data_IF_723264978148
#
_entry.id   IF_723264978148
#
_cell.length_a   1.000
_cell.length_b   1.000
_cell.length_c   1.000
_cell.angle_alpha   90.00
_cell.angle_beta   90.00
_cell.angle_gamma   90.00
#
_symmetry.space_group_name_H-M   'P 1'
#
loop_
_entity.id
_entity.type
_entity.pdbx_description
1 polymer ?
#
# COMPACT_ATOMS: atom_id res chain seq x y z
N UNK A 1 -30.78 -7.69 -13.53
CA UNK A 1 -30.52 -8.17 -14.30
C UNK A 1 -30.36 -6.44 -14.76
N UNK A 2 -29.24 -6.06 -14.75
CA UNK A 2 -28.89 -4.78 -15.54
C UNK A 2 -28.63 -5.52 -17.16
N UNK A 3 -28.72 -4.66 -18.36
CA UNK A 3 -28.71 -5.00 -19.26
C UNK A 3 -27.47 -4.01 -20.15
N UNK A 4 -26.18 -4.48 -19.94
CA UNK A 4 -24.74 -4.45 -20.59
C UNK A 4 -25.25 -4.00 -22.35
N UNK A 5 -26.04 -2.83 -22.48
CA UNK A 5 -25.46 -3.09 -24.28
C UNK A 5 -24.57 -2.24 -24.54
N UNK A 6 -24.04 -3.59 -25.85
CA UNK A 6 -22.84 -3.22 -26.63
C UNK A 6 -22.05 -1.96 -26.77
N UNK A 7 -21.11 -1.43 -26.07
CA UNK A 7 -20.08 -0.64 -27.11
C UNK A 7 -18.34 -1.40 -26.86
N UNK A 8 -17.70 -1.48 -27.84
CA UNK A 8 -16.43 -1.84 -27.75
C UNK A 8 -15.45 -1.08 -27.31
N UNK A 9 -16.09 -1.49 -26.21
CA UNK A 9 -14.69 -0.67 -24.95
C UNK A 9 -13.72 -1.53 -24.63
N UNK A 10 -12.54 -0.91 -24.87
CA UNK A 10 -11.27 -1.88 -24.27
C UNK A 10 -11.52 -2.06 -23.25
N UNK A 11 -11.48 -3.44 -22.80
CA UNK A 11 -11.33 -3.97 -21.42
C UNK A 11 -10.40 -3.04 -20.25
N UNK A 12 -10.99 -2.58 -19.50
CA UNK A 12 -10.27 -1.94 -18.49
C UNK A 12 -8.93 -2.57 -17.84
N UNK A 13 -8.09 -1.94 -18.00
CA UNK A 13 -6.68 -2.96 -17.94
C UNK A 13 -6.71 -3.41 -16.43
N UNK A 14 -7.50 -2.66 -15.28
CA UNK A 14 -7.17 -2.85 -13.81
C UNK A 14 -8.39 -3.61 -13.53
N UNK A 15 -8.94 -4.57 -14.23
CA UNK A 15 -10.23 -5.53 -14.13
C UNK A 15 -9.46 -6.80 -14.63
N UNK A 16 -9.80 -7.98 -13.64
CA UNK A 16 -9.14 -8.85 -13.84
C UNK A 16 -10.37 -9.73 -14.05
N UNK A 17 -10.75 -10.40 -15.37
CA UNK A 17 -11.81 -11.45 -15.61
C UNK A 17 -11.00 -12.87 -15.82
N UNK A 18 -11.45 -14.02 -15.44
CA UNK A 18 -10.95 -15.55 -14.92
C UNK A 18 -11.30 -16.09 -15.97
N UNK A 19 -12.64 -15.46 -16.63
CA UNK A 19 -13.09 -16.49 -17.83
C UNK A 19 -12.68 -15.84 -19.46
N UNK A 20 -10.93 -15.65 -19.55
CA UNK A 20 -11.12 -14.46 -20.90
C UNK A 20 -11.33 -15.54 -21.81
N UNK A 21 -11.22 -16.88 -22.23
CA UNK A 21 -11.19 -18.17 -23.06
C UNK A 21 -12.68 -17.46 -23.56
N UNK A 22 -14.05 -17.33 -23.09
CA UNK A 22 -15.46 -16.85 -23.32
C UNK A 22 -15.63 -15.73 -23.87
N UNK A 23 -15.22 -14.62 -24.17
CA UNK A 23 -15.09 -13.84 -24.57
C UNK A 23 -15.88 -13.67 -25.94
N UNK A 24 -15.53 -15.00 -26.78
CA UNK A 24 -16.02 -15.06 -28.36
C UNK A 24 -17.64 -15.08 -28.33
N UNK A 25 -18.03 -14.18 -29.46
CA UNK A 25 -19.95 -14.28 -29.49
C UNK A 25 -20.37 -15.00 -29.23
N UNK A 26 -21.01 -15.39 -28.69
CA UNK A 26 -22.04 -16.61 -28.47
C UNK A 26 -21.76 -17.50 -27.59
N UNK A 27 -20.33 -17.80 -27.09
CA UNK A 27 -19.74 -18.59 -25.89
C UNK A 27 -19.85 -18.20 -24.32
N UNK A 28 -21.02 -18.62 -23.43
CA UNK A 28 -21.41 -18.17 -22.07
C UNK A 28 -19.97 -18.97 -21.50
N UNK A 29 -19.67 -18.43 -20.27
CA UNK A 29 -18.92 -18.85 -19.25
C UNK A 29 -19.56 -19.94 -18.53
N UNK A 30 -19.05 -21.23 -17.98
CA UNK A 30 -19.71 -22.33 -17.95
C UNK A 30 -20.70 -21.77 -16.46
N UNK A 31 -21.59 -22.17 -16.16
CA UNK A 31 -23.08 -21.63 -15.43
C UNK A 31 -22.30 -22.36 -14.70
N UNK A 32 -22.44 -22.09 -12.95
CA UNK A 32 -22.00 -22.42 -11.93
C UNK A 32 -20.64 -23.00 -11.59
N UNK A 33 -19.72 -22.23 -11.93
CA UNK A 33 -18.24 -21.87 -11.86
C UNK A 33 -17.79 -21.13 -10.40
N UNK A 34 -17.78 -21.69 -9.13
CA UNK A 34 -17.67 -21.13 -8.03
C UNK A 34 -16.61 -20.56 -7.90
N UNK A 35 -16.23 -18.76 -7.79
CA UNK A 35 -14.80 -18.07 -7.86
C UNK A 35 -14.21 -19.10 -6.69
N UNK A 36 -14.61 -19.37 -6.05
CA UNK A 36 -13.34 -20.26 -4.88
C UNK A 36 -13.24 -21.59 -5.61
N UNK A 37 -13.33 -22.44 -6.43
CA UNK A 37 -12.66 -22.96 -7.46
C UNK A 37 -11.62 -22.35 -8.70
N UNK A 38 -11.61 -21.39 -8.33
CA UNK A 38 -11.43 -20.88 -9.27
C UNK A 38 -9.19 -20.14 -8.96
N UNK A 39 -9.58 -20.51 -7.62
CA UNK A 39 -8.28 -20.42 -6.86
C UNK A 39 -7.39 -21.43 -6.63
N UNK A 40 -6.22 -21.65 -6.32
CA UNK A 40 -5.19 -22.84 -6.15
C UNK A 40 -4.12 -21.78 -5.21
N UNK A 41 -4.11 -23.13 -4.20
CA UNK A 41 -3.31 -22.22 -2.77
C UNK A 41 -1.56 -22.71 -3.17
N UNK A 42 -0.56 -22.39 -3.13
CA UNK A 42 0.64 -22.70 -3.66
C UNK A 42 0.94 -22.29 -1.73
N UNK A 43 0.96 -23.88 -0.52
CA UNK A 43 1.30 -23.64 0.52
C UNK A 43 2.48 -23.85 0.73
N UNK A 44 3.68 -23.79 -0.14
CA UNK A 44 5.15 -23.70 -0.14
C UNK A 44 5.42 -22.54 -0.42
N UNK A 45 4.95 -21.91 -0.96
CA UNK A 45 5.07 -20.41 -1.08
C UNK A 45 4.10 -19.05 -0.49
N UNK A 46 3.43 -20.08 0.58
CA UNK A 46 2.28 -18.92 1.15
C UNK A 46 1.27 -18.24 0.45
N UNK A 47 1.11 -18.53 -0.65
CA UNK A 47 0.24 -17.79 -1.93
C UNK A 47 -0.60 -17.98 -2.54
N UNK A 48 -1.64 -17.84 -2.62
CA UNK A 48 -3.04 -18.46 -3.39
C UNK A 48 -2.56 -17.93 -5.15
N UNK A 49 -2.82 -18.80 -5.97
CA UNK A 49 -2.70 -18.48 -7.23
C UNK A 49 -4.35 -18.60 -8.20
N UNK A 50 -4.44 -18.19 -9.27
CA UNK A 50 -5.93 -18.65 -9.99
C UNK A 50 -5.43 -19.96 -11.00
N UNK A 51 -6.20 -20.24 -10.59
CA UNK A 51 -6.76 -22.01 -11.31
C UNK A 51 -7.73 -21.97 -12.12
N UNK A 52 -7.73 -21.44 -13.24
CA UNK A 52 -8.87 -20.88 -14.19
C UNK A 52 -8.75 -21.92 -15.48
N UNK A 53 -10.17 -22.13 -16.14
CA UNK A 53 -10.43 -22.92 -17.43
C UNK A 53 -9.17 -21.91 -18.54
N UNK A 54 -8.39 -23.07 -19.09
CA UNK A 54 -8.09 -23.02 -20.18
C UNK A 54 -8.50 -23.73 -21.15
N UNK A 55 -8.19 -23.25 -22.47
CA UNK A 55 -9.36 -23.58 -23.89
C UNK A 55 -8.18 -24.53 -24.48
N UNK A 56 -7.96 -25.60 -24.77
CA UNK A 56 -7.16 -26.59 -25.62
C UNK A 56 -8.03 -27.63 -26.55
N UNK A 57 -8.06 -27.16 -27.88
CA UNK A 57 -8.96 -27.59 -28.84
C UNK A 57 -10.47 -27.36 -27.95
N UNK A 58 -11.00 -28.69 -28.14
CA UNK A 58 -12.62 -28.49 -27.85
C UNK A 58 -12.24 -28.75 -26.44
N UNK A 59 -11.48 -29.09 -25.72
CA UNK A 59 -11.32 -29.46 -24.21
C UNK A 59 -11.13 -28.02 -23.11
N UNK A 60 -11.49 -28.25 -21.82
CA UNK A 60 -11.06 -26.83 -20.97
C UNK A 60 -10.46 -27.62 -20.19
N UNK A 61 -9.36 -27.23 -19.84
CA UNK A 61 -8.42 -28.16 -18.60
C UNK A 61 -8.22 -26.33 -17.63
N UNK A 62 -8.20 -26.56 -16.62
CA UNK A 62 -7.94 -25.94 -15.81
C UNK A 62 -6.20 -25.38 -15.48
N UNK A 63 -5.78 -24.60 -15.46
CA UNK A 63 -4.33 -24.08 -15.78
C UNK A 63 -4.10 -23.27 -14.09
N UNK A 64 -2.75 -24.07 -13.77
CA UNK A 64 -2.16 -22.32 -12.05
C UNK A 64 -1.40 -21.82 -13.41
N UNK A 65 -1.79 -20.45 -12.32
CA UNK A 65 -0.83 -18.86 -13.56
C UNK A 65 0.44 -18.48 -12.12
N UNK A 66 1.34 -19.68 -12.25
CA UNK A 66 2.35 -19.27 -10.83
C UNK A 66 2.82 -17.37 -10.98
N UNK A 67 2.47 -16.93 -12.30
CA UNK A 67 3.21 -15.49 -12.20
C UNK A 67 2.43 -14.80 -11.89
N UNK A 68 0.85 -14.92 -11.28
CA UNK A 68 0.22 -14.48 -11.23
C UNK A 68 -0.78 -15.02 -9.33
N UNK A 69 -0.62 -13.65 -8.91
CA UNK A 69 -0.91 -13.99 -7.38
C UNK A 69 -2.37 -13.45 -7.28
N UNK A 70 -3.21 -14.10 -5.98
CA UNK A 70 -4.34 -13.36 -5.51
C UNK A 70 -4.84 -12.80 -4.71
N UNK A 71 -4.59 -11.74 -4.00
CA UNK A 71 -4.44 -11.67 -2.31
C UNK A 71 -6.02 -11.02 -2.21
N UNK A 72 -6.95 -12.01 -1.43
CA UNK A 72 -7.96 -11.61 -1.00
C UNK A 72 -8.14 -10.56 0.43
N UNK A 73 -8.71 -9.33 -0.02
CA UNK A 73 -8.52 -7.85 0.98
C UNK A 73 -10.02 -7.98 1.53
N UNK A 74 -10.22 -7.32 2.67
CA UNK A 74 -11.69 -7.24 2.94
C UNK A 74 -11.56 -5.75 4.31
N UNK A 75 -12.30 -5.15 4.27
CA UNK A 75 -12.50 -4.11 5.53
C UNK A 75 -13.79 -4.01 6.19
N UNK A 76 -13.75 -4.03 7.52
CA UNK A 76 -15.17 -4.31 8.53
C UNK A 76 -15.20 -3.06 9.57
N UNK A 77 -16.69 -2.66 9.95
CA UNK A 77 -16.16 -1.37 10.88
C UNK A 77 -17.50 -1.76 11.61
N UNK A 78 -17.26 -1.47 12.95
CA UNK A 78 -18.21 -1.69 14.22
C UNK A 78 -18.92 -0.36 14.42
N UNK A 79 -19.93 0.43 14.76
CA UNK A 79 -20.48 1.56 14.83
C UNK A 79 -20.12 1.90 13.48
N UNK A 80 -20.33 1.71 11.98
CA UNK A 80 -19.96 2.74 10.95
C UNK A 80 -20.55 3.73 11.10
N UNK A 81 -20.09 4.94 10.62
CA UNK A 81 -20.90 6.10 11.07
C UNK A 81 -21.59 6.84 11.42
N UNK A 82 -21.12 6.45 12.78
CA UNK A 82 -21.11 6.82 14.18
C UNK A 82 -19.72 7.94 15.01
N UNK A 83 -19.84 8.48 15.63
CA UNK A 83 -18.51 9.12 16.42
C UNK A 83 -17.88 7.81 16.90
N UNK A 84 -18.49 6.90 17.47
CA UNK A 84 -17.75 5.68 18.23
C UNK A 84 -16.82 4.35 16.62
N UNK A 85 -17.27 4.80 15.59
CA UNK A 85 -16.67 3.73 14.40
C UNK A 85 -15.26 3.05 14.98
N UNK A 86 -15.10 2.17 14.81
CA UNK A 86 -14.27 1.65 14.61
C UNK A 86 -13.85 0.34 13.58
N UNK A 87 -12.88 0.97 13.08
CA UNK A 87 -12.24 -0.02 11.55
C UNK A 87 -11.32 -1.03 11.99
N UNK A 88 -11.42 -2.13 10.77
CA UNK A 88 -10.30 -2.78 11.02
C UNK A 88 -9.97 -3.81 9.38
N UNK A 89 -8.88 -4.29 9.22
CA UNK A 89 -8.44 -4.35 7.54
C UNK A 89 -7.80 -5.99 7.86
N UNK A 90 -8.35 -6.18 6.60
CA UNK A 90 -7.49 -7.55 6.31
C UNK A 90 -6.45 -8.08 5.52
N UNK A 91 -5.90 -8.21 4.92
CA UNK A 91 -4.88 -9.09 4.19
C UNK A 91 -4.94 -10.88 4.14
N UNK A 92 -5.35 -11.36 2.90
CA UNK A 92 -5.34 -12.95 3.16
C UNK A 92 -4.46 -13.55 1.38
N UNK A 93 -2.89 -13.93 1.88
CA UNK A 93 -1.93 -14.39 0.77
C UNK A 93 -2.62 -16.14 0.63
N UNK A 94 -3.23 -16.61 1.57
CA UNK A 94 -3.18 -18.57 1.71
C UNK A 94 -3.68 -18.96 2.77
N UNK A 95 -4.08 -19.89 2.94
CA UNK A 95 -4.19 -20.69 4.38
C UNK A 95 -2.60 -20.89 5.31
N UNK A 96 -2.62 -20.53 6.55
CA UNK A 96 -1.49 -20.49 7.01
C UNK A 96 -0.23 -19.64 6.80
N UNK A 97 -0.30 -18.73 5.55
CA UNK A 97 0.63 -17.67 5.01
C UNK A 97 0.96 -17.07 6.38
N UNK A 98 2.25 -16.36 5.91
CA UNK A 98 3.01 -15.99 6.99
C UNK A 98 2.52 -14.43 6.47
N UNK A 99 2.02 -14.36 5.68
CA UNK A 99 2.02 -12.84 4.97
C UNK A 99 0.37 -12.26 5.16
N UNK A 100 -0.25 -13.32 5.51
CA UNK A 100 -1.69 -12.67 5.83
C UNK A 100 -1.34 -12.08 7.48
N UNK A 101 -2.29 -10.88 7.11
CA UNK A 101 -2.29 -10.12 8.41
C UNK A 101 -3.87 -9.23 8.32
N UNK A 102 -3.86 -9.08 9.45
CA UNK A 102 -4.85 -8.00 9.94
C UNK A 102 -4.99 -7.57 10.95
N UNK A 103 -5.28 -6.04 11.24
CA UNK A 103 -5.71 -5.31 12.22
C UNK A 103 -6.55 -4.24 12.15
N UNK A 104 -6.30 -3.30 13.09
CA UNK A 104 -7.23 -1.94 13.35
C UNK A 104 -7.24 -1.16 12.51
N UNK A 105 -8.08 -0.14 12.07
CA UNK A 105 -7.68 0.30 10.99
C UNK A 105 -6.89 2.07 11.47
N UNK A 106 -5.71 2.49 11.13
CA UNK A 106 -5.03 3.69 12.14
C UNK A 106 -5.64 4.66 12.14
N UNK A 107 -5.53 5.27 13.58
CA UNK A 107 -6.76 6.33 14.07
C UNK A 107 -6.96 7.49 13.41
N UNK A 108 -5.31 8.02 12.61
CA UNK A 108 -5.25 8.65 11.72
C UNK A 108 -5.95 8.48 10.22
N UNK A 109 -6.47 7.18 10.00
CA UNK A 109 -7.31 7.04 8.93
C UNK A 109 -8.94 7.19 9.27
N UNK A 110 -10.25 7.82 8.71
CA UNK A 110 -11.31 7.59 9.01
C UNK A 110 -11.88 6.50 9.31
N UNK A 111 -11.70 5.88 9.96
CA UNK A 111 -12.99 5.14 10.50
C UNK A 111 -14.22 4.57 9.79
N UNK A 112 -14.13 3.83 9.17
CA UNK A 112 -14.79 3.48 8.15
C UNK A 112 -14.90 2.25 7.39
N UNK A 113 -15.85 1.27 6.98
CA UNK A 113 -15.87 -0.16 6.01
C UNK A 113 -14.63 0.58 4.77
N UNK A 114 -15.57 1.46 3.98
CA UNK A 114 -14.76 2.21 2.61
C UNK A 114 -13.36 2.63 3.20
N UNK A 115 -13.12 3.07 3.92
CA UNK A 115 -11.72 3.10 4.41
C UNK A 115 -10.88 2.07 4.67
N UNK A 116 -11.17 1.65 5.55
CA UNK A 116 -10.73 -0.03 5.52
C UNK A 116 -10.22 -0.95 4.85
N UNK A 117 -11.23 -1.04 3.68
CA UNK A 117 -10.87 -1.44 2.74
C UNK A 117 -10.01 -1.58 2.09
N UNK A 118 -10.07 0.23 1.38
CA UNK A 118 -8.94 0.81 0.47
C UNK A 118 -7.58 0.65 1.06
N UNK A 119 -7.51 0.78 2.52
CA UNK A 119 -6.69 0.35 3.69
C UNK A 119 -5.86 -1.01 3.17
N UNK A 120 -6.50 -1.77 3.09
CA UNK A 120 -6.38 -3.28 3.02
C UNK A 120 -5.81 -3.81 1.51
N UNK A 121 -6.18 -3.15 0.93
CA UNK A 121 -6.20 -2.70 -0.78
C UNK A 121 -4.66 -2.40 -0.81
N UNK A 122 -4.31 -1.38 -0.14
CA UNK A 122 -2.56 -0.69 -0.10
C UNK A 122 -1.90 -1.56 0.50
N UNK A 123 -2.13 -2.63 1.78
CA UNK A 123 -1.48 -2.61 3.26
C UNK A 123 -0.81 -4.50 2.23
N UNK A 124 -2.14 -4.63 1.30
CA UNK A 124 -1.42 -5.91 0.51
C UNK A 124 -0.74 -5.69 -0.61
N UNK A 125 -0.62 -4.52 -1.04
CA UNK A 125 0.28 -4.14 -2.25
C UNK A 125 2.12 -4.10 -1.38
N UNK A 126 2.11 -3.37 -0.34
CA UNK A 126 3.03 -3.08 0.60
C UNK A 126 3.57 -4.30 0.84
N UNK A 127 3.07 -5.14 1.71
CA UNK A 127 3.32 -6.64 1.67
C UNK A 127 3.98 -7.36 0.75
N UNK A 128 3.14 -7.46 -0.55
CA UNK A 128 3.36 -7.77 -1.76
C UNK A 128 5.05 -7.47 -1.91
N UNK A 129 5.29 -6.22 -2.36
CA UNK A 129 6.40 -5.78 -3.34
C UNK A 129 7.30 -5.78 -1.35
N UNK A 130 7.37 -5.44 -0.40
CA UNK A 130 8.37 -5.84 0.81
C UNK A 130 8.95 -7.47 1.19
N UNK A 131 7.84 -8.34 1.08
CA UNK A 131 7.96 -9.70 1.65
C UNK A 131 7.72 -10.63 0.61
N UNK A 132 6.96 -10.27 -0.22
CA UNK A 132 6.38 -11.51 -1.29
C UNK A 132 7.39 -11.90 -2.35
N UNK A 133 7.41 -10.27 -3.14
CA UNK A 133 8.18 -10.67 -4.30
C UNK A 133 9.12 -10.96 -4.88
N UNK A 134 10.23 -10.71 -3.57
CA UNK A 134 11.52 -11.05 -3.55
C UNK A 134 11.73 -12.21 -3.59
N UNK A 135 10.90 -13.25 -3.31
CA UNK A 135 10.93 -14.63 -2.56
C UNK A 135 10.31 -15.15 -3.86
N UNK A 136 9.24 -14.96 -4.79
CA UNK A 136 8.97 -15.47 -6.12
C UNK A 136 9.20 -15.65 -7.45
N UNK A 137 10.20 -14.40 -7.60
CA UNK A 137 10.66 -14.49 -9.14
C UNK A 137 9.90 -13.37 -9.82
N UNK A 138 9.76 -13.62 -11.24
CA UNK A 138 9.05 -12.42 -11.50
C UNK A 138 7.20 -12.86 -11.77
N UNK A 139 6.48 -12.01 -10.71
CA UNK A 139 5.43 -11.72 -10.70
C UNK A 139 4.88 -11.08 -11.28
N UNK A 140 3.85 -11.19 -12.63
CA UNK A 140 3.16 -10.56 -14.11
C UNK A 140 2.18 -9.97 -13.23
N UNK A 141 1.62 -10.25 -12.33
CA UNK A 141 -0.16 -9.63 -11.87
C UNK A 141 -0.30 -10.07 -10.59
N UNK A 142 -0.84 -9.03 -9.87
CA UNK A 142 -1.48 -9.04 -8.44
C UNK A 142 -3.04 -8.71 -8.76
N UNK A 143 -3.48 -9.69 -8.20
CA UNK A 143 -5.22 -9.76 -7.83
C UNK A 143 -6.02 -9.33 -6.89
N UNK A 144 -6.21 -8.18 -6.68
CA UNK A 144 -6.92 -7.83 -5.29
C UNK A 144 -8.10 -8.61 -5.64
N UNK A 145 -8.67 -9.53 -4.44
CA UNK A 145 -9.88 -10.24 -4.68
C UNK A 145 -10.64 -9.44 -3.64
N UNK A 146 -12.04 -8.79 -3.91
CA UNK A 146 -12.69 -8.36 -2.92
C UNK A 146 -14.35 -8.36 -3.23
N UNK A 147 -15.19 -8.22 -2.05
CA UNK A 147 -16.66 -7.64 -2.01
C UNK A 147 -16.98 -6.20 -2.19
N UNK A 148 -16.09 -5.36 -1.91
CA UNK A 148 -16.08 -3.92 -2.26
C UNK A 148 -16.46 -3.49 -3.15
N UNK A 149 -17.57 -3.24 -4.07
CA UNK A 149 -18.01 -2.69 -4.83
C UNK A 149 -17.25 -0.81 -5.17
N UNK A 150 -17.15 -0.21 -3.80
CA UNK A 150 -16.28 0.80 -3.40
C UNK A 150 -15.43 0.80 -4.16
N UNK A 151 -14.22 0.00 -3.58
CA UNK A 151 -12.87 0.05 -3.49
C UNK A 151 -12.61 -0.70 -5.25
N UNK A 152 -13.25 -1.63 -5.89
CA UNK A 152 -12.61 -1.66 -7.49
C UNK A 152 -13.61 -0.69 -7.92
N UNK A 153 -14.99 -0.11 -7.91
CA UNK A 153 -14.82 1.11 -8.48
C UNK A 153 -14.47 1.98 -8.91
N UNK A 154 -13.74 2.22 -7.85
CA UNK A 154 -12.63 3.88 -6.99
C UNK A 154 -11.39 3.50 -8.09
N UNK A 155 -10.98 2.26 -7.88
CA UNK A 155 -9.88 1.66 -8.81
C UNK A 155 -9.60 1.21 -10.28
N UNK A 156 -11.06 1.29 -10.59
CA UNK A 156 -11.17 0.76 -11.91
C UNK A 156 -12.29 1.77 -12.96
N UNK A 157 -12.54 2.77 -12.32
CA UNK A 157 -13.17 3.98 -13.37
C UNK A 157 -13.11 5.41 -12.15
N UNK A 158 -13.30 5.62 -11.36
CA UNK A 158 -13.62 6.90 -10.68
C UNK A 158 -12.59 7.50 -10.78
N UNK A 159 -11.19 6.82 -10.31
CA UNK A 159 -10.16 7.56 -9.99
C UNK A 159 -9.20 8.52 -10.64
N UNK A 160 -9.50 8.45 -12.25
CA UNK A 160 -8.57 8.97 -13.27
C UNK A 160 -9.40 10.60 -13.41
N UNK A 161 -11.16 10.09 -13.08
CA UNK A 161 -11.35 11.73 -13.28
C UNK A 161 -11.73 12.33 -11.64
N UNK A 162 -11.76 11.63 -10.69
CA UNK A 162 -10.81 12.53 -9.80
C UNK A 162 -9.95 13.04 -9.90
N UNK A 163 -8.37 12.07 -10.16
CA UNK A 163 -6.85 12.94 -10.38
C UNK A 163 -6.91 13.88 -11.08
N UNK A 164 -8.11 14.10 -11.85
CA UNK A 164 -7.97 15.35 -13.21
C UNK A 164 -8.62 16.49 -12.07
N UNK A 165 -9.96 15.99 -11.12
CA UNK A 165 -10.60 17.13 -10.76
C UNK A 165 -9.88 17.56 -9.43
N UNK A 166 -8.97 16.95 -8.95
CA UNK A 166 -8.00 17.20 -7.60
C UNK A 166 -8.89 16.93 -6.30
N UNK A 167 -9.63 15.19 -6.71
CA UNK A 167 -10.44 14.65 -5.87
C UNK A 167 -11.62 15.63 -5.50
N UNK A 168 -12.78 15.96 -6.59
CA UNK A 168 -13.82 16.28 -6.33
C UNK A 168 -14.60 15.20 -6.56
N UNK A 169 -15.86 15.42 -6.07
CA UNK A 169 -16.61 14.50 -6.73
C UNK A 169 -17.87 15.03 -7.84
N UNK A 170 -18.81 14.89 -8.16
CA UNK A 170 -19.73 15.22 -9.33
C UNK A 170 -20.92 16.25 -8.53
N UNK A 171 -20.88 16.54 -7.32
CA UNK A 171 -21.27 17.68 -6.08
C UNK A 171 -19.99 19.14 -5.86
N UNK A 172 -18.95 19.02 -6.74
CA UNK A 172 -17.81 19.56 -6.39
C UNK A 172 -17.78 19.48 -4.52
N UNK A 173 -17.45 18.30 -4.42
CA UNK A 173 -17.08 18.19 -2.76
C UNK A 173 -16.65 16.95 -2.58
N UNK A 174 -15.11 17.72 -2.14
CA UNK A 174 -13.69 16.46 -1.63
C UNK A 174 -13.95 14.93 -1.45
N UNK A 175 -13.70 14.27 -2.47
CA UNK A 175 -14.00 13.08 -2.33
C UNK A 175 -13.20 12.44 -0.84
N UNK A 176 -14.02 11.41 -0.13
CA UNK A 176 -14.06 11.22 1.38
C UNK A 176 -12.73 10.76 1.80
N UNK A 177 -12.56 9.79 0.75
CA UNK A 177 -11.23 8.67 0.60
C UNK A 177 -10.10 9.20 0.15
N UNK A 178 -10.22 10.31 -0.26
CA UNK A 178 -9.47 11.01 -1.47
C UNK A 178 -7.61 10.70 -1.06
N UNK A 179 -6.83 10.71 -0.24
CA UNK A 179 -6.01 10.18 0.35
C UNK A 179 -5.42 8.91 -0.27
N UNK A 180 -6.06 8.32 0.40
CA UNK A 180 -5.61 6.36 0.38
C UNK A 180 -5.94 5.68 -1.02
N UNK A 181 -7.07 6.49 -1.39
CA UNK A 181 -7.53 5.97 -3.01
C UNK A 181 -6.14 6.35 -3.59
N UNK A 182 -5.93 7.98 -3.40
CA UNK A 182 -4.42 8.30 -4.24
C UNK A 182 -3.40 7.82 -4.41
N UNK A 183 -2.96 7.17 -2.85
CA UNK A 183 -1.92 6.62 -2.34
C UNK A 183 -1.71 5.39 -3.33
N UNK A 184 -3.19 4.51 -2.99
CA UNK A 184 -3.12 3.35 -3.83
C UNK A 184 -3.27 3.43 -5.24
N UNK A 185 -3.82 4.52 -5.56
CA UNK A 185 -3.66 4.47 -7.30
C UNK A 185 -2.01 5.27 -7.64
N UNK A 186 -1.26 5.64 -7.12
CA UNK A 186 -0.13 6.07 -7.46
C UNK A 186 0.88 4.27 -7.42
N UNK A 187 0.74 4.16 -6.55
CA UNK A 187 1.30 2.29 -5.84
C UNK A 187 0.88 1.65 -7.60
N UNK A 188 -0.51 1.90 -7.94
CA UNK A 188 -0.50 0.73 -9.01
C UNK A 188 -0.04 1.19 -10.57
N UNK A 189 0.20 2.55 -10.57
CA UNK A 189 1.22 2.99 -11.64
C UNK A 189 2.43 2.63 -11.39
N UNK A 190 2.80 3.02 -10.70
CA UNK A 190 4.36 2.79 -10.54
C UNK A 190 4.69 1.53 -10.59
N UNK A 191 4.15 0.51 -9.80
CA UNK A 191 4.26 -0.68 -10.28
C UNK A 191 3.71 -1.42 -11.49
N UNK A 192 3.03 -0.82 -12.41
CA UNK A 192 2.76 -0.70 -13.87
C UNK A 192 3.86 -0.43 -14.58
N UNK A 193 4.27 1.20 -14.13
CA UNK A 193 5.79 1.51 -15.29
C UNK A 193 6.51 0.73 -15.54
N UNK A 194 6.79 -0.54 -14.98
CA UNK A 194 8.06 -1.00 -15.35
C UNK A 194 7.64 -2.25 -16.80
N UNK A 195 6.49 -2.11 -16.96
CA UNK A 195 5.56 -2.93 -17.84
C UNK A 195 5.56 -1.99 -19.21
N UNK A 196 5.62 -0.43 -19.14
CA UNK A 196 5.54 0.39 -19.48
C UNK A 196 6.62 0.79 -20.39
N UNK A 197 7.80 0.03 -19.87
CA UNK A 197 9.42 0.25 -20.45
C UNK A 197 10.42 1.48 -18.98
N UNK A 198 9.51 1.28 -18.34
CA UNK A 198 10.17 2.59 -17.12
C UNK A 198 10.75 1.58 -16.40
N UNK A 199 11.07 0.16 -15.89
CA UNK A 199 12.08 -0.65 -14.21
C UNK A 199 12.31 -2.31 -15.17
N UNK A 200 12.45 -2.88 -14.60
CA UNK A 200 13.38 -4.42 -14.66
C UNK A 200 12.13 -5.23 -14.21
N UNK A 201 11.40 -4.84 -12.98
CA UNK A 201 10.45 -5.82 -12.34
C UNK A 201 8.99 -5.64 -11.96
N UNK A 202 8.44 -5.26 -12.90
CA UNK A 202 6.66 -4.64 -12.71
C UNK A 202 5.92 -5.56 -12.74
N UNK A 203 5.03 -5.39 -12.30
CA UNK A 203 3.22 -5.95 -11.94
C UNK A 203 1.96 -5.27 -12.52
N UNK A 204 1.23 -5.42 -12.95
CA UNK A 204 -0.34 -5.24 -13.45
C UNK A 204 -0.97 -5.30 -11.75
N UNK A 205 -1.61 -4.83 -11.49
CA UNK A 205 -2.31 -4.17 -10.03
C UNK A 205 -3.51 -4.89 -11.09
N UNK A 206 -4.83 -6.08 -10.58
CA UNK A 206 -6.41 -6.17 -11.36
C UNK A 206 -6.94 -6.70 -10.14
N UNK A 207 -8.49 -5.97 -10.19
CA UNK A 207 -9.48 -6.19 -9.13
C UNK A 207 -10.41 -7.37 -9.60
N UNK A 208 -10.49 -7.99 -8.59
CA UNK A 208 -11.68 -8.72 -8.57
C UNK A 208 -12.46 -8.89 -8.11
N UNK A 209 -13.82 -8.07 -8.35
CA UNK A 209 -14.65 -8.11 -7.80
C UNK A 209 -15.89 -9.61 -7.06
N UNK A 210 -15.99 -9.99 -6.08
CA UNK A 210 -16.58 -11.62 -6.19
C UNK A 210 -18.16 -11.21 -4.85
N UNK A 211 -18.56 -11.88 -4.69
CA UNK A 211 -20.00 -12.01 -3.77
C UNK A 211 -19.23 -12.47 -2.45
N UNK A 212 -19.65 -11.52 -1.73
CA UNK A 212 -19.26 -11.60 0.08
C UNK A 212 -18.39 -13.35 0.45
N UNK A 213 -19.67 -13.98 -0.05
CA UNK A 213 -19.20 -15.36 0.43
C UNK A 213 -18.32 -16.00 -0.30
N UNK A 214 -18.02 -15.56 -1.82
CA UNK A 214 -16.38 -16.01 -1.90
C UNK A 214 -15.05 -15.42 -1.96
N UNK A 215 -15.54 -14.45 -1.15
CA UNK A 215 -14.52 -13.66 -0.26
C UNK A 215 -14.15 -13.90 1.33
N UNK A 216 -14.50 -15.62 2.00
CA UNK A 216 -14.58 -16.37 3.03
C UNK A 216 -13.67 -15.87 3.76
N UNK A 217 -12.64 -16.12 3.15
CA UNK A 217 -11.08 -15.88 4.24
C UNK A 217 -10.43 -14.54 5.02
N UNK A 218 -10.78 -13.39 3.96
CA UNK A 218 -10.54 -12.41 4.60
C UNK A 218 -11.47 -11.48 5.40
N UNK A 219 -12.46 -12.22 4.94
CA UNK A 219 -13.94 -11.61 6.37
C UNK A 219 -13.53 -11.65 7.51
N UNK A 220 -13.49 -12.99 7.88
CA UNK A 220 -13.41 -13.41 9.27
C UNK A 220 -12.10 -12.82 9.97
N UNK A 221 -10.93 -12.77 8.91
CA UNK A 221 -9.83 -12.17 9.21
C UNK A 221 -9.44 -10.85 10.22
N UNK A 222 -10.50 -9.66 9.56
CA UNK A 222 -10.73 -8.66 9.57
C UNK A 222 -11.19 -8.67 11.25
N UNK A 223 -12.75 -9.65 11.38
CA UNK A 223 -13.41 -9.47 12.42
C UNK A 223 -12.20 -9.79 13.65
N UNK A 224 -11.70 -11.25 13.63
CA UNK A 224 -10.30 -11.60 14.37
C UNK A 224 -10.16 -10.13 15.01
N UNK A 225 -9.47 -9.03 14.08
CA UNK A 225 -8.81 -7.98 13.85
C UNK A 225 -9.59 -7.35 15.72
N UNK A 226 -10.98 -7.29 15.86
CA UNK A 226 -11.80 -6.51 16.56
C UNK A 226 -11.67 -7.42 18.38
N UNK A 227 -11.07 -8.95 17.87
CA UNK A 227 -11.01 -9.50 19.48
C UNK A 227 -9.72 -9.32 19.66
N UNK A 228 -8.44 -9.90 18.99
CA UNK A 228 -6.96 -9.59 19.53
C UNK A 228 -6.64 -8.27 20.40
N UNK A 229 -7.29 -7.29 19.64
CA UNK A 229 -7.40 -5.80 20.66
C UNK A 229 -7.86 -6.01 22.28
N UNK A 230 -7.66 -6.92 22.99
CA UNK A 230 -8.83 -7.74 23.67
C UNK A 230 -7.67 -8.11 24.29
N UNK A 231 -6.49 -9.42 23.86
CA UNK A 231 -5.96 -10.21 24.43
C UNK A 231 -4.57 -9.88 24.36
N UNK A 232 -4.15 -8.67 24.36
CA UNK A 232 -2.38 -8.24 24.25
C UNK A 232 -2.52 -7.90 25.55
N UNK A 233 -2.78 -8.56 27.49
CA UNK A 233 -2.19 -7.89 28.83
C UNK A 233 -1.94 -9.00 29.46
N UNK A 234 -1.13 -9.79 29.12
CA UNK A 234 -0.49 -10.24 29.78
C UNK A 234 0.89 -10.80 29.06
N UNK A 235 2.11 -9.95 28.96
CA UNK A 235 3.34 -9.66 29.22
C UNK A 235 3.65 -8.49 29.14
N UNK A 236 4.57 -7.70 29.54
CA UNK A 236 5.12 -6.31 30.12
C UNK A 236 3.91 -5.23 30.24
N UNK A 237 4.15 -4.94 31.61
CA UNK A 237 3.54 -3.63 31.77
C UNK A 237 4.87 -2.73 31.39
N UNK A 238 4.19 -1.59 30.07
CA UNK A 238 4.62 -0.76 29.66
C UNK A 238 3.12 0.09 28.84
N UNK A 239 2.57 0.37 30.24
CA UNK A 239 1.30 2.10 30.08
C UNK A 239 1.40 2.36 28.71
N UNK A 240 0.07 1.65 27.89
CA UNK A 240 -1.01 2.21 27.24
C UNK A 240 -0.62 3.21 26.45
N UNK A 241 0.56 3.09 25.50
CA UNK A 241 0.96 3.81 24.52
C UNK A 241 1.33 3.41 22.90
N UNK A 242 0.88 3.57 22.35
CA UNK A 242 0.92 3.05 20.37
C UNK A 242 2.74 3.14 20.95
N UNK A 243 3.24 2.37 19.74
CA UNK A 243 4.51 2.36 19.09
C UNK A 243 5.30 3.53 18.75
N UNK A 244 4.33 4.45 18.04
CA UNK A 244 4.16 5.75 17.32
C UNK A 244 4.46 6.83 18.43
N UNK A 245 3.60 6.49 19.40
CA UNK A 245 3.34 8.14 20.45
C UNK A 245 4.62 8.64 21.30
N UNK A 246 5.50 7.93 22.02
CA UNK A 246 6.33 8.21 22.52
C UNK A 246 7.91 9.18 21.44
N UNK A 247 7.70 8.62 20.64
CA UNK A 247 8.34 9.19 19.55
C UNK A 247 7.91 10.58 18.91
N UNK A 248 6.74 10.37 18.53
CA UNK A 248 5.98 11.41 17.54
C UNK A 248 5.56 12.01 18.99
N UNK A 249 5.05 12.24 20.36
CA UNK A 249 5.42 13.12 21.19
C UNK A 249 6.60 14.03 22.06
N UNK A 250 7.72 13.18 21.32
CA UNK A 250 9.06 13.75 21.41
C UNK A 250 9.31 14.87 20.73
N UNK A 251 8.81 14.60 19.17
CA UNK A 251 9.07 15.51 18.49
C UNK A 251 7.93 16.72 18.14
N UNK A 252 6.85 16.77 19.26
CA UNK A 252 6.10 17.89 19.19
C UNK A 252 6.09 18.89 20.40
N UNK A 253 6.43 17.83 21.53
CA UNK A 253 6.40 18.72 23.41
C UNK A 253 7.85 18.66 23.45
N UNK A 254 8.89 18.07 23.20
CA UNK A 254 10.29 17.95 23.60
C UNK A 254 11.28 18.78 22.77
N UNK A 255 11.10 18.09 21.28
CA UNK A 255 12.24 18.57 20.28
C UNK A 255 11.93 20.21 20.16
N UNK A 256 10.85 20.97 20.37
CA UNK A 256 10.48 22.08 19.42
C UNK A 256 10.82 23.27 21.04
N UNK A 257 11.02 22.59 22.27
CA UNK A 257 11.84 23.10 23.49
C UNK A 257 12.97 22.91 23.55
N UNK A 258 13.52 22.27 23.05
CA UNK A 258 14.96 21.84 22.91
C UNK A 258 16.17 22.52 21.97
N UNK A 259 17.23 23.58 22.28
CA UNK A 259 17.93 24.37 21.68
C UNK A 259 18.63 23.98 20.60
N UNK A 260 19.25 23.19 20.95
CA UNK A 260 20.11 22.13 19.59
C UNK A 260 18.77 21.54 18.40
N UNK A 261 17.81 20.90 18.65
CA UNK A 261 16.50 20.78 17.96
C UNK A 261 16.29 21.86 16.98
N UNK A 262 15.95 22.96 17.54
CA UNK A 262 15.53 24.22 17.18
C UNK A 262 16.49 24.45 16.45
N UNK A 263 17.60 24.78 16.41
CA UNK A 263 18.77 25.36 15.86
C UNK A 263 19.09 24.23 14.57
N UNK A 264 18.78 23.13 14.74
CA UNK A 264 19.12 22.18 13.62
C UNK A 264 17.63 22.48 12.58
N UNK A 265 16.39 22.72 13.46
CA UNK A 265 15.14 22.69 12.53
C UNK A 265 15.36 23.85 11.66
N UNK A 266 15.91 24.76 12.37
CA UNK A 266 16.11 26.40 11.58
C UNK A 266 17.57 26.36 10.43
N UNK A 267 18.36 25.33 10.91
CA UNK A 267 19.41 25.19 9.80
C UNK A 267 18.94 24.42 8.59
N UNK A 268 18.22 23.62 8.60
CA UNK A 268 17.60 22.10 7.90
C UNK A 268 16.42 23.24 7.39
N UNK A 269 16.03 23.98 7.35
CA UNK A 269 14.67 24.59 7.04
C UNK A 269 13.46 23.52 6.85
N UNK A 270 12.72 22.90 8.35
CA UNK A 270 12.13 22.73 8.43
C UNK A 270 11.25 22.75 9.66
N UNK A 271 9.92 22.75 9.38
CA UNK A 271 9.28 23.35 11.16
C UNK A 271 9.31 22.15 12.25
N UNK A 272 9.47 22.71 13.53
CA UNK A 272 9.07 22.49 14.52
C UNK A 272 8.30 22.46 14.77
N UNK A 273 6.83 22.28 15.09
CA UNK A 273 5.41 22.43 15.98
C UNK A 273 5.63 22.06 17.35
N UNK A 274 5.38 23.43 18.01
CA UNK A 274 5.34 23.79 19.62
C UNK A 274 3.82 23.32 19.56
N UNK A 275 3.47 22.58 19.76
CA UNK A 275 1.67 22.83 20.63
C UNK A 275 1.76 23.70 22.01
N UNK A 276 1.29 24.76 21.65
CA UNK A 276 0.96 25.25 23.13
C UNK A 276 -0.75 25.68 22.85
N UNK A 277 -1.00 25.50 21.57
CA UNK A 277 -2.46 25.13 21.32
C UNK A 277 -3.55 24.07 21.62
N UNK A 278 -4.13 23.71 22.49
CA UNK A 278 -4.60 22.89 22.36
C UNK A 278 -5.55 22.28 21.45
N UNK A 279 -5.17 21.91 20.13
CA UNK A 279 -5.86 21.23 19.36
C UNK A 279 -4.91 20.12 18.62
N UNK A 280 -5.03 18.89 18.71
CA UNK A 280 -4.36 17.88 18.92
C UNK A 280 -4.43 17.16 17.14
N UNK A 281 -3.53 17.36 16.44
CA UNK A 281 -3.68 16.48 14.70
C UNK A 281 -2.80 15.63 14.62
N UNK A 282 -3.03 14.28 14.76
CA UNK A 282 -1.69 13.40 14.70
C UNK A 282 -1.70 13.36 13.20
N UNK A 283 -2.57 13.55 12.32
CA UNK A 283 -2.44 12.87 11.30
C UNK A 283 -1.41 14.39 10.21
N UNK A 284 -1.47 16.00 10.68
CA UNK A 284 -0.80 16.77 9.91
C UNK A 284 0.64 16.59 10.58
N UNK A 285 0.67 15.99 12.01
CA UNK A 285 2.09 15.52 12.95
C UNK A 285 2.90 14.67 11.89
N UNK A 286 2.04 13.57 11.67
CA UNK A 286 2.40 11.99 10.88
C UNK A 286 3.03 12.72 9.49
N UNK A 287 2.38 13.75 8.38
CA UNK A 287 3.35 14.34 6.99
C UNK A 287 4.24 14.72 7.91
N UNK A 288 4.26 15.99 8.71
CA UNK A 288 5.70 17.12 8.96
C UNK A 288 6.95 15.88 9.63
N UNK A 289 6.49 15.21 10.29
CA UNK A 289 7.50 14.39 10.50
C UNK A 289 7.99 13.10 9.20
N UNK A 290 7.57 13.01 8.08
CA UNK A 290 8.48 12.22 6.85
C UNK A 290 8.95 13.28 6.12
N UNK A 291 7.79 14.28 6.47
CA UNK A 291 9.10 15.99 5.43
C UNK A 291 10.41 16.17 6.44
N UNK A 292 10.04 16.04 7.28
CA UNK A 292 11.80 16.03 8.45
C UNK A 292 13.22 15.01 7.79
N UNK A 293 12.45 13.74 8.66
CA UNK A 293 12.82 12.78 8.33
C UNK A 293 13.50 12.85 6.08
N UNK A 294 13.03 12.86 5.30
CA UNK A 294 13.44 13.49 4.29
C UNK A 294 14.24 14.58 4.21
N UNK A 295 14.22 15.71 5.00
CA UNK A 295 14.91 16.82 5.04
C UNK A 295 16.59 16.25 5.60
N UNK A 296 16.50 15.48 6.56
CA UNK A 296 17.31 14.56 7.14
C UNK A 296 18.14 14.07 6.02
N UNK A 297 17.71 13.07 5.39
CA UNK A 297 18.32 12.51 4.29
C UNK A 297 18.71 13.15 2.81
N UNK A 298 18.34 14.33 3.01
CA UNK A 298 18.73 15.24 1.52
C UNK A 298 19.79 15.69 2.15
N UNK A 299 20.26 16.52 3.33
CA UNK A 299 21.10 16.97 4.07
C UNK A 299 22.29 16.42 4.42
N UNK A 300 22.04 14.64 4.75
CA UNK A 300 23.11 14.43 5.17
C UNK A 300 23.02 14.04 6.37
N UNK A 301 21.91 14.53 7.29
CA UNK A 301 22.20 14.53 8.49
C UNK A 301 20.73 13.56 9.37
N UNK A 302 20.85 12.62 8.81
CA UNK A 302 20.32 11.16 9.08
C UNK A 302 20.69 10.38 9.83
N UNK A 303 21.93 10.75 11.18
CA UNK A 303 22.05 10.39 11.99
C UNK A 303 21.50 9.46 13.08
N UNK A 304 21.42 8.78 13.81
CA UNK A 304 21.41 8.64 14.89
C UNK A 304 20.86 9.37 16.32
N UNK A 305 22.02 10.28 16.07
CA UNK A 305 22.01 10.93 17.35
C UNK A 305 20.70 12.22 17.05
N UNK A 306 21.06 12.55 15.60
CA UNK A 306 19.67 13.46 15.31
C UNK A 306 18.29 13.19 15.46
N UNK A 307 18.15 11.66 15.33
CA UNK A 307 17.16 10.89 15.38
C UNK A 307 16.36 11.11 16.88
N UNK A 308 17.88 10.80 17.53
CA UNK A 308 17.42 10.91 19.24
C UNK A 308 17.24 12.47 19.62
N UNK A 309 17.94 13.22 19.18
CA UNK A 309 17.44 14.37 19.50
C UNK A 309 16.25 15.35 19.00
N UNK A 310 15.76 14.47 17.64
CA UNK A 310 14.19 14.52 17.31
C UNK A 310 13.27 13.86 17.76
N UNK A 311 13.04 12.58 17.87
CA UNK A 311 12.09 11.82 18.34
C UNK A 311 12.72 11.21 19.45
N UNK A 312 13.11 11.51 20.50
CA UNK A 312 13.68 10.98 22.26
C UNK A 312 14.69 9.50 21.60
N UNK A 313 15.08 8.84 23.08
CA UNK A 313 15.75 8.02 22.90
C UNK A 313 15.01 6.27 22.40
N UNK A 314 13.30 6.62 22.14
CA UNK A 314 12.80 5.83 21.86
C UNK A 314 12.19 5.57 20.31
N UNK A 315 13.02 6.70 19.65
CA UNK A 315 12.81 6.89 18.22
C UNK A 315 13.02 5.81 17.43
N UNK A 316 13.08 4.24 18.09
CA UNK A 316 13.16 2.92 17.06
C UNK A 316 12.10 2.55 16.84
N UNK A 317 10.60 2.96 17.44
CA UNK A 317 9.47 3.00 17.14
C UNK A 317 9.16 3.51 15.79
N UNK A 318 10.24 4.18 15.33
CA UNK A 318 9.64 5.05 13.96
C UNK A 318 10.97 4.38 12.56
N UNK A 319 11.55 3.15 13.32
CA UNK A 319 12.33 2.64 12.31
C UNK A 319 12.13 2.85 10.93
N UNK A 320 11.18 1.92 10.62
CA UNK A 320 10.66 1.38 9.42
C UNK A 320 10.45 2.32 8.75
N UNK A 321 9.53 3.22 8.85
CA UNK A 321 8.93 4.46 8.96
C UNK A 321 10.34 5.29 8.31
N UNK A 322 11.16 5.43 8.84
CA UNK A 322 12.76 6.12 8.91
C UNK A 322 13.70 5.48 7.86
N UNK A 323 13.52 4.17 7.64
CA UNK A 323 14.27 3.52 6.37
C UNK A 323 13.91 3.62 5.13
N UNK A 324 12.34 3.41 4.40
CA UNK A 324 11.17 3.80 3.95
C UNK A 324 11.46 5.20 3.32
N UNK A 325 11.22 6.23 3.78
CA UNK A 325 11.69 7.95 3.65
C UNK A 325 12.91 7.95 3.47
N UNK A 326 14.22 7.61 3.87
CA UNK A 326 15.53 7.30 3.33
C UNK A 326 15.84 6.82 1.93
N UNK A 327 15.66 5.54 2.20
CA UNK A 327 15.86 4.60 0.72
C UNK A 327 14.89 5.47 -0.60
N UNK A 328 13.96 6.26 -0.25
CA UNK A 328 13.06 6.91 -1.58
C UNK A 328 13.89 7.70 -1.74
N UNK A 329 14.23 9.08 -0.71
CA UNK A 329 15.17 10.09 -1.25
C UNK A 329 16.54 9.98 -1.97
N UNK A 330 17.27 8.71 -1.08
CA UNK A 330 18.49 8.17 -1.92
C UNK A 330 18.20 7.43 -3.50
N UNK A 331 17.45 7.34 -4.03
CA UNK A 331 17.10 6.72 -5.26
C UNK A 331 17.48 7.27 -6.89
N UNK A 332 17.71 8.62 -6.33
CA UNK A 332 17.30 9.75 -7.67
C UNK A 332 18.99 10.08 -8.03
N UNK A 333 19.77 9.89 -9.28
CA UNK A 333 20.58 10.57 -10.36
C UNK A 333 19.17 10.87 -11.34
N UNK A 334 18.79 11.97 -11.55
CA UNK A 334 18.23 13.08 -12.69
C UNK A 334 16.79 12.74 -13.14
N UNK A 335 16.34 14.08 -13.35
CA UNK A 335 15.69 14.42 -13.87
C UNK A 335 14.46 13.65 -13.81
N UNK A 336 13.18 13.88 -13.12
CA UNK A 336 11.66 13.47 -13.29
C UNK A 336 11.20 14.30 -14.19
N UNK A 337 11.08 13.67 -16.13
CA UNK A 337 10.24 14.15 -16.79
C UNK A 337 8.44 14.32 -16.30
N UNK A 338 8.44 15.79 -16.07
CA UNK A 338 7.11 15.97 -16.15
C UNK A 338 5.92 16.15 -15.17
N UNK A 339 6.45 16.03 -13.68
CA UNK A 339 5.98 15.98 -12.86
C UNK A 339 6.34 16.73 -11.86
N UNK A 340 6.03 17.92 -11.35
CA UNK A 340 6.94 19.36 -10.29
C UNK A 340 7.00 18.69 -8.88
N UNK A 341 8.21 18.02 -9.13
CA UNK A 341 8.74 18.05 -7.58
C UNK A 341 8.02 18.47 -6.66
N UNK A 342 7.37 19.25 -6.75
CA UNK A 342 7.31 20.75 -5.52
C UNK A 342 5.71 20.29 -4.42
N UNK A 343 5.01 19.78 -4.84
CA UNK A 343 4.16 18.81 -4.59
C UNK A 343 4.06 18.40 -3.09
N UNK A 344 5.44 18.05 -2.78
CA UNK A 344 5.93 17.19 -1.49
C UNK A 344 7.13 17.67 -1.28
N UNK A 345 7.46 19.10 -1.44
CA UNK A 345 8.56 20.01 -0.85
C UNK A 345 7.75 21.24 -0.42
N UNK A 346 8.42 21.53 0.95
CA UNK A 346 8.06 23.02 1.47
C UNK A 346 8.32 24.41 0.28
N UNK A 347 7.43 25.03 -0.14
CA UNK A 347 7.61 25.63 -1.65
C UNK A 347 8.89 26.24 -1.97
N UNK A 348 10.08 26.49 -0.75
CA UNK A 348 11.16 27.36 -0.73
C UNK A 348 12.03 26.68 -0.71
N UNK A 349 12.31 25.25 -0.89
CA UNK A 349 13.09 23.97 -0.47
C UNK A 349 13.71 23.91 -1.74
N UNK A 350 15.50 24.65 -2.03
CA UNK A 350 16.19 23.83 -3.38
C UNK A 350 16.33 22.57 -3.37
N UNK A 351 16.19 22.25 -4.79
CA UNK A 351 16.68 21.25 -5.05
C UNK A 351 17.57 20.64 -4.72
N UNK A 352 18.27 20.29 -3.55
CA UNK A 352 19.88 19.96 -3.23
C UNK A 352 19.76 18.41 -3.71
N UNK A 353 20.92 17.98 -4.43
CA UNK A 353 21.51 16.46 -4.42
C UNK A 353 21.16 15.47 -3.74
N UNK A 354 20.82 14.32 -3.24
CA UNK A 354 20.89 13.90 -1.81
C UNK A 354 22.46 13.24 -2.01
N UNK A 355 22.85 12.95 -0.15
CA UNK A 355 24.14 12.36 -0.02
C UNK A 355 23.89 11.40 -1.09
N UNK A 356 25.55 10.89 -0.93
CA UNK A 356 25.62 9.57 -1.70
C UNK A 356 25.45 8.31 -0.62
N UNK A 357 24.67 7.37 -0.91
CA UNK A 357 24.49 5.75 -0.24
C UNK A 357 25.57 5.57 0.17
N UNK A 358 25.77 5.19 1.33
CA UNK A 358 26.63 4.61 2.34
C UNK A 358 26.99 2.98 1.44
N UNK A 359 27.80 2.15 1.42
CA UNK A 359 28.03 0.91 1.47
C UNK A 359 27.32 -0.55 1.49
N UNK A 360 26.36 0.03 2.52
CA UNK A 360 25.29 -1.04 2.93
C UNK A 360 24.08 -0.45 2.33
N UNK A 361 23.59 0.97 2.25
CA UNK A 361 22.46 1.44 1.29
C UNK A 361 22.92 1.04 -0.15
N UNK A 362 24.11 1.57 -0.75
CA UNK A 362 24.17 1.35 -2.06
C UNK A 362 24.32 -0.29 -2.35
N UNK A 363 24.29 -1.17 -1.12
CA UNK A 363 23.88 -2.41 -1.61
C UNK A 363 23.03 -2.67 -1.58
N UNK A 364 22.06 -2.51 -0.98
CA UNK A 364 20.44 -2.08 -0.99
C UNK A 364 20.24 -1.54 -2.38
N UNK A 365 20.90 -0.50 -2.61
CA UNK A 365 20.28 0.22 -4.31
C UNK A 365 20.69 -0.56 -5.14
N UNK A 366 21.76 -1.23 -5.08
CA UNK A 366 22.17 -2.13 -6.51
C UNK A 366 21.64 -3.45 -6.36
N UNK A 367 21.20 -3.81 -5.28
CA UNK A 367 20.12 -5.53 -5.13
C UNK A 367 18.85 -4.81 -5.31
N UNK A 368 18.80 -3.39 -5.61
CA UNK A 368 16.96 -2.93 -6.04
C UNK A 368 17.70 -2.56 -7.56
N UNK A 369 18.75 -2.13 -8.34
CA UNK A 369 19.22 -2.15 -9.24
C UNK A 369 20.31 -3.15 -10.27
N UNK A 370 20.12 -4.38 -9.71
CA UNK A 370 20.96 -5.76 -10.36
C UNK A 370 20.22 -6.25 -11.09
N UNK A 371 20.31 -6.54 -12.67
CA UNK A 371 19.86 -7.21 -13.63
C UNK A 371 20.13 -8.64 -13.61
N UNK A 372 19.22 -9.63 -13.07
CA UNK A 372 19.33 -11.15 -12.94
C UNK A 372 20.37 -12.00 -14.29
N UNK A 373 21.20 -12.08 -14.50
CA UNK A 373 21.80 -12.46 -14.91
C UNK A 373 21.45 -14.12 -15.34
N UNK A 374 20.81 -15.15 -16.02
CA UNK A 374 21.02 -16.58 -16.05
C UNK A 374 21.94 -16.95 -16.84
N UNK A 375 22.98 -17.98 -16.65
CA UNK A 375 24.01 -18.78 -16.72
C UNK A 375 23.34 -20.14 -17.79
N UNK A 376 23.17 -19.66 -19.21
CA UNK A 376 22.80 -21.27 -19.49
C UNK A 376 24.12 -22.02 -19.55
N UNK A 377 23.89 -23.27 -18.71
CA UNK A 377 24.90 -24.41 -19.23
C UNK A 377 23.48 -25.62 -19.66
N UNK A 378 24.14 -25.79 -21.08
CA UNK A 378 23.64 -26.86 -22.27
C UNK A 378 24.17 -28.16 -21.52
N UNK A 379 23.53 -29.03 -21.83
CA UNK A 379 23.29 -30.33 -22.06
C UNK A 379 21.89 -30.99 -21.94
#
# INVERSE_FOLDING_TARGET
MVDFQGGSASANPRVFDPFPAFTSPGEKAPRGINPASLVQENRAAGITNPFIPDRFGNLYLFKSYPRKIIISVHGACRGNGTSSARAAYSVFFGEGSRYNESGLLPETERQGSNAAVVFAAKRALEIFEDRVAHNLGDVAEVIIKTHSSYLTQSMIEDVWDWEESGYMDADGKKVRNRFLIGKLHHMIEEAAGPLRGFSENGYLTKFWLVNAEENGEAVPLAEQAFTRGVKEDEDEETDGKLPFSAPLHYWMKVAPKDRDAKELSQRLNFKLHSMEDDEYDEARAAGEVTAAIRRLVITGEDREQIFVLLFGKRWKGMEVEWNKSRLEVLQEDGEVAGRPFSIYHDADTPCWRPRKANLFEAKRLENMAAPVVFKTTLY
#
